data_IF_128778161084
#
_entry.id   IF_128778161084
#
_cell.length_a   1.000
_cell.length_b   1.000
_cell.length_c   1.000
_cell.angle_alpha   90.00
_cell.angle_beta   90.00
_cell.angle_gamma   90.00
#
_symmetry.space_group_name_H-M   'P 1'
#
loop_
_entity.id
_entity.type
_entity.pdbx_description
1 polymer ?
#
# COMPACT_ATOMS: atom_id res chain seq x y z
N UNK A 1 27.73 -16.90 16.97
CA UNK A 1 26.92 -15.76 17.00
C UNK A 1 25.63 -15.75 15.78
N UNK A 2 24.50 -15.15 16.23
CA UNK A 2 23.31 -14.74 16.08
C UNK A 2 23.40 -14.26 14.73
N UNK A 3 22.87 -14.68 13.50
CA UNK A 3 22.55 -14.47 11.97
C UNK A 3 21.27 -14.13 11.76
N UNK A 4 21.02 -13.36 10.76
CA UNK A 4 19.47 -13.08 10.72
C UNK A 4 19.42 -12.55 8.82
N UNK A 5 18.42 -12.93 8.33
CA UNK A 5 18.48 -12.32 6.93
C UNK A 5 18.87 -11.21 6.51
N UNK A 6 19.26 -11.21 5.33
CA UNK A 6 18.61 -9.22 5.28
C UNK A 6 17.29 -8.29 5.00
N UNK A 7 16.84 -9.19 4.92
CA UNK A 7 15.27 -8.76 4.79
C UNK A 7 14.82 -8.31 6.38
N UNK A 8 14.68 -9.36 7.08
CA UNK A 8 14.74 -8.85 8.67
C UNK A 8 15.74 -7.92 9.03
N UNK A 9 16.70 -7.79 8.74
CA UNK A 9 17.92 -6.91 9.07
C UNK A 9 17.16 -5.77 8.77
N UNK A 10 16.62 -5.51 7.72
CA UNK A 10 16.13 -4.29 6.77
C UNK A 10 15.03 -3.93 7.91
N UNK A 11 14.34 -4.26 8.50
CA UNK A 11 12.93 -4.31 9.08
C UNK A 11 13.51 -4.14 10.47
N UNK A 12 14.10 -4.40 11.51
CA UNK A 12 14.56 -4.59 12.13
C UNK A 12 15.30 -3.15 12.74
N UNK A 13 16.06 -2.86 11.90
CA UNK A 13 17.14 -2.00 12.24
C UNK A 13 16.39 -0.28 11.55
N UNK A 14 15.28 -0.38 10.48
CA UNK A 14 14.77 0.16 9.83
C UNK A 14 15.76 1.10 8.72
N UNK A 15 16.48 -0.12 8.05
CA UNK A 15 17.44 0.39 7.10
C UNK A 15 16.62 0.08 5.59
N UNK A 16 17.04 0.81 4.57
CA UNK A 16 16.70 -0.29 3.11
C UNK A 16 18.10 -1.24 2.91
N UNK A 17 17.44 -2.43 2.27
CA UNK A 17 18.05 -3.36 1.62
C UNK A 17 19.49 -3.11 1.08
N UNK A 18 19.54 -1.94 0.51
CA UNK A 18 20.82 -1.36 -0.52
C UNK A 18 21.40 -0.64 0.26
N UNK A 19 21.25 0.10 1.66
CA UNK A 19 22.01 0.15 2.36
C UNK A 19 22.92 -0.58 3.16
N UNK A 20 22.62 -2.03 3.65
CA UNK A 20 23.03 -3.08 3.88
C UNK A 20 23.93 -3.54 2.89
N UNK A 21 23.48 -3.76 1.46
CA UNK A 21 24.40 -4.11 0.52
C UNK A 21 25.38 -3.41 0.32
N UNK A 22 25.59 -1.91 0.96
CA UNK A 22 26.23 -0.62 0.41
C UNK A 22 27.24 -1.25 1.62
N UNK A 23 26.96 -2.11 2.68
CA UNK A 23 27.93 -1.91 3.68
C UNK A 23 28.78 -3.15 3.75
N UNK A 24 28.17 -3.93 2.81
CA UNK A 24 28.55 -5.33 2.39
C UNK A 24 29.29 -5.30 1.44
N UNK A 25 29.31 -4.42 0.00
CA UNK A 25 30.45 -4.23 -0.49
C UNK A 25 31.42 -3.32 0.06
N UNK A 26 31.41 -2.08 0.87
CA UNK A 26 32.65 -1.87 1.50
C UNK A 26 33.12 -2.69 2.29
N UNK A 27 32.64 -4.09 2.90
CA UNK A 27 33.51 -4.89 3.54
C UNK A 27 33.38 -4.62 4.93
N UNK A 28 32.30 -3.61 5.62
CA UNK A 28 32.03 -3.03 6.86
C UNK A 28 31.39 -4.29 7.56
N UNK A 29 30.29 -5.20 7.20
CA UNK A 29 29.78 -6.38 6.92
C UNK A 29 30.17 -7.34 6.30
N UNK A 30 29.87 -8.49 6.74
CA UNK A 30 30.34 -9.55 6.27
C UNK A 30 29.14 -10.84 5.99
N UNK A 31 28.84 -11.08 4.70
CA UNK A 31 27.68 -12.06 4.54
C UNK A 31 27.82 -13.53 4.76
N UNK A 32 27.33 -14.56 5.04
CA UNK A 32 27.66 -15.82 5.10
C UNK A 32 27.31 -16.78 3.24
N UNK A 33 27.65 -17.99 3.31
CA UNK A 33 27.04 -18.38 2.25
C UNK A 33 26.09 -19.00 2.16
N UNK A 34 25.41 -18.68 3.23
CA UNK A 34 24.00 -18.30 3.31
C UNK A 34 22.90 -17.22 2.64
N UNK A 35 23.83 -15.77 2.86
CA UNK A 35 23.30 -14.75 2.42
C UNK A 35 22.84 -14.25 4.10
N UNK A 36 23.11 -14.47 5.00
CA UNK A 36 22.81 -14.38 6.22
C UNK A 36 23.46 -13.35 6.93
N UNK A 37 23.40 -12.09 7.74
CA UNK A 37 24.58 -10.90 8.42
C UNK A 37 24.38 -11.21 10.06
N UNK A 38 25.61 -10.74 10.44
CA UNK A 38 25.37 -11.23 11.80
C UNK A 38 24.86 -10.01 12.65
N UNK A 39 24.26 -10.10 13.42
CA UNK A 39 23.45 -8.96 14.15
C UNK A 39 24.03 -8.42 14.74
N UNK A 40 25.49 -8.62 15.55
CA UNK A 40 26.65 -7.95 16.00
C UNK A 40 26.95 -6.70 15.45
N UNK A 41 27.29 -6.79 14.06
CA UNK A 41 27.32 -6.00 12.88
C UNK A 41 26.80 -4.92 12.43
N UNK A 42 25.43 -5.42 12.77
CA UNK A 42 23.69 -4.70 12.26
C UNK A 42 23.61 -3.95 13.92
N UNK A 43 24.15 -4.28 14.72
CA UNK A 43 23.68 -3.26 15.91
C UNK A 43 24.68 -2.06 15.90
N UNK A 44 26.29 -2.65 15.44
CA UNK A 44 27.54 -1.71 15.63
C UNK A 44 27.55 -0.53 14.45
N UNK A 45 26.72 -0.92 13.18
CA UNK A 45 26.91 -0.12 12.20
C UNK A 45 25.34 0.49 12.39
N UNK A 46 23.88 0.18 12.95
CA UNK A 46 22.80 0.61 12.67
C UNK A 46 21.77 0.88 13.79
N UNK A 47 22.43 0.41 14.64
CA UNK A 47 21.46 0.55 16.23
C UNK A 47 22.15 1.74 17.12
N UNK A 48 22.55 2.88 16.64
CA UNK A 48 22.06 4.42 16.66
C UNK A 48 20.81 4.70 15.96
N UNK A 49 20.34 4.31 14.78
CA UNK A 49 19.32 5.02 13.77
C UNK A 49 18.13 4.20 14.32
N UNK A 50 18.26 3.58 15.55
CA UNK A 50 16.36 3.37 16.03
C UNK A 50 16.47 3.08 17.54
N UNK A 51 15.13 2.68 17.69
CA UNK A 51 14.68 2.64 19.15
C UNK A 51 15.26 1.87 19.57
N UNK A 52 16.24 1.67 20.45
CA UNK A 52 17.56 0.58 20.88
C UNK A 52 16.62 -0.37 21.98
N UNK A 53 15.88 -0.16 22.65
CA UNK A 53 14.51 -1.05 23.26
C UNK A 53 13.78 -1.84 22.62
N UNK A 54 13.33 -1.33 21.74
CA UNK A 54 12.75 -1.77 20.78
C UNK A 54 13.12 -2.85 19.85
N UNK A 55 14.65 -2.61 19.25
CA UNK A 55 15.60 -3.52 18.59
C UNK A 55 15.60 -4.48 19.37
N UNK A 56 16.02 -4.51 20.57
CA UNK A 56 16.68 -5.22 21.13
C UNK A 56 15.60 -6.14 21.57
N UNK A 57 14.27 -6.04 22.11
CA UNK A 57 12.92 -6.78 22.20
C UNK A 57 13.01 -7.45 20.91
N UNK A 58 12.65 -7.10 19.42
CA UNK A 58 12.77 -7.60 18.43
C UNK A 58 13.52 -8.72 17.93
N UNK A 59 15.11 -8.25 18.39
CA UNK A 59 15.72 -9.40 18.34
C UNK A 59 15.70 -10.00 19.43
N UNK A 60 15.54 -10.04 20.41
CA UNK A 60 15.29 -11.09 21.76
C UNK A 60 14.65 -12.29 21.24
N UNK A 61 12.92 -11.92 20.85
CA UNK A 61 11.94 -12.81 20.52
C UNK A 61 12.32 -13.54 18.99
N UNK A 62 13.37 -13.24 18.14
CA UNK A 62 13.38 -13.90 16.93
C UNK A 62 14.86 -15.04 17.23
N UNK A 63 15.45 -14.54 18.02
CA UNK A 63 16.27 -15.35 19.01
C UNK A 63 16.10 -16.54 19.47
N UNK A 64 14.67 -16.42 20.00
CA UNK A 64 14.17 -17.14 21.67
C UNK A 64 13.17 -18.23 20.96
N UNK A 65 12.84 -17.42 19.65
CA UNK A 65 12.05 -18.40 18.18
C UNK A 65 12.71 -19.66 17.56
N UNK A 66 12.99 -20.85 18.34
CA UNK A 66 13.79 -21.40 17.55
C UNK A 66 14.14 -22.07 16.19
N UNK A 67 14.56 -21.99 15.24
CA UNK A 67 15.43 -21.69 14.20
C UNK A 67 14.09 -22.87 13.44
N UNK A 68 13.23 -21.92 12.58
CA UNK A 68 12.42 -23.04 11.49
C UNK A 68 12.82 -22.04 10.29
N UNK A 69 13.97 -22.32 10.13
CA UNK A 69 14.91 -22.45 8.68
C UNK A 69 13.91 -23.53 7.97
N UNK A 70 12.94 -23.19 6.83
CA UNK A 70 12.62 -23.91 5.93
C UNK A 70 11.45 -25.11 5.57
N UNK A 71 10.60 -24.62 6.96
CA UNK A 71 9.12 -25.33 6.41
C UNK A 71 8.63 -24.80 7.58
N UNK A 72 7.81 -23.87 6.20
CA UNK A 72 6.55 -23.23 6.72
C UNK A 72 5.43 -24.91 6.83
N UNK A 73 4.84 -24.54 8.02
CA UNK A 73 4.23 -25.41 8.76
C UNK A 73 2.45 -25.12 8.19
N UNK A 74 1.85 -25.88 7.87
CA UNK A 74 0.60 -26.12 7.17
C UNK A 74 -0.14 -25.01 8.27
N UNK A 75 -0.09 -24.95 9.33
CA UNK A 75 -0.92 -24.13 10.41
C UNK A 75 -0.65 -22.92 10.15
N UNK A 76 0.33 -22.38 10.18
CA UNK A 76 0.82 -21.07 10.21
C UNK A 76 0.59 -20.72 8.42
N UNK A 77 0.89 -21.02 7.34
CA UNK A 77 0.21 -21.17 6.02
C UNK A 77 -1.28 -20.36 5.55
N UNK A 78 -2.49 -21.97 6.44
CA UNK A 78 -3.18 -22.00 6.85
C UNK A 78 -3.85 -20.25 7.45
N UNK A 79 -3.71 -19.75 8.32
CA UNK A 79 -3.74 -18.91 9.68
C UNK A 79 -3.21 -17.78 8.35
N UNK A 80 -1.80 -17.37 7.87
CA UNK A 80 -1.77 -16.17 6.73
C UNK A 80 -2.87 -16.01 5.37
N UNK A 81 -3.32 -17.73 4.98
CA UNK A 81 -3.76 -17.75 4.01
C UNK A 81 -5.76 -17.20 4.12
N UNK A 82 -6.03 -17.08 5.44
CA UNK A 82 -7.28 -16.61 5.85
C UNK A 82 -7.09 -15.35 6.27
N UNK A 83 -5.99 -14.71 6.71
CA UNK A 83 -6.25 -13.38 7.06
C UNK A 83 -5.96 -12.96 5.63
N UNK A 84 -4.92 -13.57 4.74
CA UNK A 84 -5.20 -12.59 3.08
C UNK A 84 -6.75 -12.86 2.42
N UNK A 85 -7.29 -13.76 2.81
CA UNK A 85 -8.92 -14.02 1.96
C UNK A 85 -9.62 -12.73 2.61
N UNK A 86 -9.53 -12.81 3.90
CA UNK A 86 -10.32 -11.74 4.60
C UNK A 86 -10.14 -10.40 4.03
N UNK A 87 -8.93 -9.83 3.76
CA UNK A 87 -8.27 -9.06 3.35
C UNK A 87 -8.59 -8.60 2.26
N UNK A 88 -8.88 -9.28 1.18
CA UNK A 88 -8.89 -9.88 -0.25
C UNK A 88 -10.20 -8.84 -0.74
N UNK A 89 -11.51 -9.72 0.71
CA UNK A 89 -13.39 -9.93 0.85
C UNK A 89 -12.96 -8.10 0.98
N UNK A 90 -12.38 -7.68 2.04
CA UNK A 90 -12.80 -6.20 2.54
C UNK A 90 -12.48 -4.98 1.29
N UNK A 91 -11.50 -5.55 0.64
CA UNK A 91 -10.63 -4.74 -0.38
C UNK A 91 -11.52 -4.74 -1.45
N UNK A 92 -12.31 -5.82 -2.03
CA UNK A 92 -13.65 -6.20 -3.13
C UNK A 92 -14.82 -5.37 -2.69
N UNK A 93 -14.97 -5.64 -0.99
CA UNK A 93 -16.42 -4.57 -1.05
C UNK A 93 -15.91 -2.89 -0.95
N UNK A 94 -14.87 -2.60 -0.73
CA UNK A 94 -14.60 -1.25 -0.77
C UNK A 94 -14.28 -1.21 -2.39
N UNK A 95 -13.82 -1.68 -3.27
CA UNK A 95 -14.33 -1.26 -4.92
C UNK A 95 -15.81 -1.01 -5.39
N UNK A 96 -16.70 -2.33 -5.12
CA UNK A 96 -17.83 -2.23 -5.17
C UNK A 96 -18.39 -1.08 -4.44
N UNK A 97 -18.25 -0.71 -3.36
CA UNK A 97 -18.88 0.59 -2.85
C UNK A 97 -18.59 1.83 -3.83
N UNK A 98 -16.57 2.09 -4.14
CA UNK A 98 -17.22 2.95 -4.93
C UNK A 98 -16.89 3.18 -6.24
N UNK A 99 -17.32 1.82 -6.71
CA UNK A 99 -18.28 1.63 -8.22
C UNK A 99 -19.37 2.53 -8.03
N UNK A 100 -20.39 1.64 -7.08
CA UNK A 100 -21.71 2.38 -6.94
C UNK A 100 -21.27 3.92 -6.70
N UNK A 101 -20.69 4.38 -6.09
CA UNK A 101 -20.13 5.51 -5.80
C UNK A 101 -19.98 6.68 -7.12
N UNK A 102 -19.21 5.97 -7.68
CA UNK A 102 -18.94 6.52 -8.89
C UNK A 102 -20.21 6.50 -10.12
N UNK A 103 -20.98 5.75 -9.84
CA UNK A 103 -22.16 5.26 -10.81
C UNK A 103 -23.29 6.40 -10.25
N UNK A 104 -23.60 6.42 -8.85
CA UNK A 104 -24.09 8.02 -8.58
C UNK A 104 -23.98 8.87 -9.08
N UNK A 105 -22.51 9.65 -8.87
CA UNK A 105 -22.13 11.18 -9.41
C UNK A 105 -22.24 10.82 -10.48
N UNK A 106 -22.33 10.00 -11.92
CA UNK A 106 -22.38 9.61 -13.60
C UNK A 106 -23.59 10.35 -13.62
N UNK A 107 -24.69 9.41 -12.82
CA UNK A 107 -25.91 9.32 -13.28
C UNK A 107 -26.52 11.22 -12.71
N UNK A 108 -26.28 11.27 -11.69
CA UNK A 108 -26.34 12.81 -11.29
C UNK A 108 -25.88 13.54 -12.64
N UNK A 109 -24.23 13.72 -12.67
CA UNK A 109 -24.25 14.47 -13.47
C UNK A 109 -24.67 14.53 -14.96
N UNK A 110 -25.49 13.32 -15.83
CA UNK A 110 -26.00 13.39 -16.40
C UNK A 110 -27.45 14.00 -16.62
N UNK A 111 -28.10 13.92 -15.41
CA UNK A 111 -29.25 14.72 -14.81
C UNK A 111 -29.03 15.83 -14.71
N UNK A 112 -28.24 16.57 -14.04
CA UNK A 112 -27.70 18.14 -14.34
C UNK A 112 -27.72 18.43 -15.56
N UNK A 113 -26.82 17.66 -16.87
CA UNK A 113 -26.63 18.26 -18.19
C UNK A 113 -27.91 18.21 -18.81
N UNK A 114 -28.69 17.13 -18.20
CA UNK A 114 -30.18 17.11 -19.33
C UNK A 114 -30.88 18.57 -18.84
N UNK A 115 -31.25 18.65 -17.73
CA UNK A 115 -31.72 20.06 -17.03
C UNK A 115 -31.38 21.17 -17.57
N UNK A 116 -29.91 21.33 -17.85
CA UNK A 116 -29.53 22.45 -18.58
C UNK A 116 -30.00 22.75 -19.68
N UNK A 117 -29.77 21.13 -20.67
CA UNK A 117 -30.08 21.66 -21.88
C UNK A 117 -31.55 21.88 -22.15
N UNK A 118 -32.19 21.53 -21.58
CA UNK A 118 -33.74 21.72 -21.48
C UNK A 118 -33.91 22.97 -21.09
N UNK A 119 -33.51 23.84 -20.09
CA UNK A 119 -33.24 25.66 -19.70
C UNK A 119 -32.76 25.83 -21.05
N UNK A 120 -31.80 25.67 -21.35
CA UNK A 120 -31.35 26.17 -22.86
C UNK A 120 -32.83 26.27 -23.74
N UNK A 121 -32.93 25.21 -24.45
CA UNK A 121 -33.86 24.83 -25.31
C UNK A 121 -35.07 26.06 -25.17
N UNK A 122 -35.71 25.76 -23.97
CA UNK A 122 -36.72 27.00 -23.26
C UNK A 122 -36.24 28.25 -23.65
N UNK A 123 -35.05 28.70 -23.27
CA UNK A 123 -34.58 29.88 -23.76
C UNK A 123 -34.35 30.33 -25.00
N UNK A 124 -34.17 29.21 -25.61
CA UNK A 124 -33.80 29.73 -27.65
C UNK A 124 -35.06 29.54 -27.77
N UNK A 125 -36.51 29.18 -27.47
CA UNK A 125 -38.01 29.26 -28.50
C UNK A 125 -38.41 30.60 -27.90
N UNK A 126 -38.08 30.93 -26.76
CA UNK A 126 -39.04 32.13 -26.65
C UNK A 126 -38.14 33.30 -27.48
N UNK A 127 -36.79 33.61 -27.94
CA UNK A 127 -36.07 34.22 -28.55
C UNK A 127 -36.64 34.45 -30.07
N UNK A 128 -37.07 33.34 -30.67
CA UNK A 128 -37.48 33.01 -32.12
C UNK A 128 -38.77 33.31 -32.02
N UNK A 129 -39.54 33.79 -31.65
CA UNK A 129 -40.85 34.92 -31.66
C UNK A 129 -40.70 36.28 -31.14
N UNK A 130 -39.39 36.54 -31.04
CA UNK A 130 -39.37 38.13 -30.77
C UNK A 130 -40.07 38.92 -31.88
N UNK A 131 -39.90 40.41 -31.74
CA UNK A 131 -40.99 41.48 -32.25
C UNK A 131 -40.78 41.09 -34.11
N UNK A 132 -39.42 40.81 -34.41
CA UNK A 132 -39.41 40.58 -35.83
C UNK A 132 -40.07 39.41 -36.61
N UNK A 133 -40.14 38.34 -36.27
CA UNK A 133 -41.36 37.26 -37.07
C UNK A 133 -43.00 37.65 -36.77
N UNK A 134 -42.76 39.16 -36.37
CA UNK A 134 -44.42 39.37 -36.63
C UNK A 134 -44.76 40.56 -37.42
N UNK A 135 -43.64 41.31 -37.68
CA UNK A 135 -43.62 42.54 -38.46
C UNK A 135 -42.94 41.79 -40.42
N UNK A 136 -42.53 40.55 -40.26
CA UNK A 136 -42.14 40.49 -41.39
C UNK A 136 -42.60 38.54 -42.13
N UNK A 137 -44.03 38.11 -41.01
CA UNK A 137 -44.80 37.32 -41.77
C UNK A 137 -46.02 37.96 -42.62
#
# INVERSE_FOLDING_TARGET
MSTITINQASKLFNVSRNTIYARIKKGEITKDSNGLVSVQDMIRLFGNKTDKKATEQAITELLNTPEQHAQSTPLQVNNTEHLLTLQIEQLKAQVEQLEKQLEYVKANEAWLKQQLDQKLIEHKNHEKKGLLGRLFG
#
